data_IF_701624718028
#
_entry.id   IF_701624718028
#
_cell.length_a   1.000
_cell.length_b   1.000
_cell.length_c   1.000
_cell.angle_alpha   90.00
_cell.angle_beta   90.00
_cell.angle_gamma   90.00
#
_symmetry.space_group_name_H-M   'P 1'
#
loop_
_entity.id
_entity.type
_entity.pdbx_description
1 polymer ?
#
# COMPACT_ATOMS: atom_id res chain seq x y z
N UNK A 1 -6.21 5.30 -1.09
CA UNK A 1 -6.97 6.93 -0.68
C UNK A 1 -7.78 6.10 0.43
N UNK A 2 -8.01 6.52 1.48
CA UNK A 2 -8.62 6.15 2.70
C UNK A 2 -10.13 6.76 2.65
N UNK A 3 -10.71 6.33 1.72
CA UNK A 3 -12.32 7.07 1.62
C UNK A 3 -12.91 6.72 3.07
N UNK A 4 -12.16 5.93 4.14
CA UNK A 4 -13.36 5.72 5.58
C UNK A 4 -12.93 6.94 6.04
N UNK A 5 -11.55 7.14 6.41
CA UNK A 5 -11.12 8.70 6.75
C UNK A 5 -11.73 9.41 6.49
N UNK A 6 -12.32 9.51 4.90
CA UNK A 6 -12.84 11.00 4.57
C UNK A 6 -14.63 11.06 4.73
N UNK A 7 -14.58 9.96 4.84
CA UNK A 7 -16.18 9.48 4.80
C UNK A 7 -16.42 9.76 6.82
N UNK A 8 -15.74 9.54 7.29
CA UNK A 8 -16.22 10.26 8.75
C UNK A 8 -16.07 11.70 8.90
N UNK A 9 -14.72 12.58 8.49
CA UNK A 9 -14.19 13.81 8.01
C UNK A 9 -15.96 14.02 7.51
N UNK A 10 -16.70 13.32 7.45
CA UNK A 10 -18.20 14.09 5.97
C UNK A 10 -18.84 14.20 7.12
N UNK A 11 -19.35 12.56 8.07
CA UNK A 11 -20.08 12.37 8.96
C UNK A 11 -20.25 13.56 9.51
N UNK A 12 -18.99 13.83 10.31
CA UNK A 12 -18.77 14.83 11.48
C UNK A 12 -19.06 16.33 10.83
N UNK A 13 -18.91 16.57 9.52
CA UNK A 13 -19.12 18.32 9.11
C UNK A 13 -20.64 17.93 8.99
N UNK A 14 -21.27 17.13 8.94
CA UNK A 14 -23.28 16.83 8.38
C UNK A 14 -23.70 16.82 9.79
N UNK A 15 -22.64 16.14 11.02
CA UNK A 15 -23.47 16.11 12.22
C UNK A 15 -23.37 17.58 12.96
N UNK A 16 -22.21 18.23 12.36
CA UNK A 16 -21.61 19.99 13.15
C UNK A 16 -22.26 21.02 12.35
N UNK A 17 -22.34 20.75 10.88
CA UNK A 17 -23.27 21.84 10.10
C UNK A 17 -24.70 21.68 10.83
N UNK A 18 -25.37 20.61 10.62
CA UNK A 18 -26.49 20.50 10.75
C UNK A 18 -26.87 20.93 12.05
N UNK A 19 -26.07 21.00 13.18
CA UNK A 19 -26.37 21.68 14.61
C UNK A 19 -26.01 23.07 14.48
N UNK A 20 -25.22 23.45 14.19
CA UNK A 20 -25.26 24.84 13.67
C UNK A 20 -25.76 25.44 13.12
N UNK A 21 -26.48 25.10 11.91
CA UNK A 21 -27.86 25.63 11.48
C UNK A 21 -28.71 25.23 11.80
N UNK A 22 -29.20 24.75 13.08
CA UNK A 22 -30.44 24.34 13.87
C UNK A 22 -30.15 26.06 14.93
N UNK A 23 -29.21 25.74 15.62
CA UNK A 23 -29.02 26.45 16.27
C UNK A 23 -28.73 28.11 16.73
N UNK A 24 -28.17 28.11 14.94
CA UNK A 24 -28.04 29.76 15.08
C UNK A 24 -29.01 30.54 14.96
N UNK A 25 -29.62 31.68 15.37
CA UNK A 25 -30.00 33.06 15.59
C UNK A 25 -30.67 33.74 14.63
N UNK A 26 -29.69 33.46 13.29
CA UNK A 26 -29.21 34.56 12.30
C UNK A 26 -29.55 33.23 11.23
N UNK A 27 -30.89 33.36 10.85
CA UNK A 27 -31.79 32.61 9.68
C UNK A 27 -30.97 32.27 8.58
N UNK A 28 -30.61 33.62 7.98
CA UNK A 28 -29.82 34.11 6.73
C UNK A 28 -28.71 32.84 6.47
N UNK A 29 -27.60 33.15 7.58
CA UNK A 29 -26.68 32.24 8.18
C UNK A 29 -26.78 30.24 8.28
N UNK A 30 -27.90 30.32 9.26
CA UNK A 30 -27.96 28.86 9.12
C UNK A 30 -28.64 28.40 7.77
N UNK A 31 -29.55 29.34 6.81
CA UNK A 31 -29.44 28.93 5.45
C UNK A 31 -28.46 28.54 4.38
N UNK A 32 -27.48 29.31 4.88
CA UNK A 32 -25.74 29.72 4.67
C UNK A 32 -24.85 28.21 4.19
N UNK A 33 -24.98 27.98 5.67
CA UNK A 33 -24.73 26.72 6.34
C UNK A 33 -24.97 25.39 5.47
N UNK A 34 -26.29 25.19 5.61
CA UNK A 34 -27.22 24.11 4.91
C UNK A 34 -27.08 23.83 3.17
N UNK A 35 -26.81 24.95 2.57
CA UNK A 35 -26.11 25.30 1.28
C UNK A 35 -25.17 24.59 0.77
N UNK A 36 -23.78 25.14 1.32
CA UNK A 36 -22.74 24.90 1.58
C UNK A 36 -22.60 23.26 1.57
N UNK A 37 -23.01 22.82 3.61
CA UNK A 37 -23.26 21.12 3.31
C UNK A 37 -23.87 20.63 2.18
N UNK A 38 -25.04 21.01 1.73
CA UNK A 38 -25.85 20.11 0.73
C UNK A 38 -24.53 20.30 -0.42
N UNK A 39 -23.76 21.42 -0.65
CA UNK A 39 -22.85 21.22 -1.55
C UNK A 39 -21.69 19.92 -2.09
N UNK A 40 -21.26 20.54 -0.23
CA UNK A 40 -20.15 19.39 0.31
C UNK A 40 -20.62 17.67 0.11
N UNK A 41 -21.88 17.53 -0.08
CA UNK A 41 -22.29 16.22 0.40
C UNK A 41 -22.35 15.72 -1.26
N UNK A 42 -23.11 16.57 -2.04
CA UNK A 42 -23.30 15.97 -3.66
C UNK A 42 -22.00 15.87 -4.72
N UNK A 43 -20.44 16.90 -4.15
CA UNK A 43 -19.40 16.98 -4.53
C UNK A 43 -19.02 15.47 -3.83
N UNK A 44 -19.11 14.93 -2.26
CA UNK A 44 -18.65 13.53 -2.07
C UNK A 44 -19.77 12.92 -2.92
N UNK A 45 -20.87 12.29 -3.13
CA UNK A 45 -21.36 11.78 -3.51
C UNK A 45 -21.40 11.51 -5.20
N UNK A 46 -20.32 12.26 -6.09
CA UNK A 46 -20.16 12.37 -6.45
C UNK A 46 -18.69 11.69 -7.04
N UNK A 47 -17.76 11.62 -5.86
CA UNK A 47 -16.36 11.30 -5.88
C UNK A 47 -16.68 9.85 -5.56
N UNK A 48 -17.70 9.55 -4.83
CA UNK A 48 -17.96 7.97 -4.60
C UNK A 48 -18.31 7.33 -5.71
N UNK A 49 -19.23 8.22 -6.74
CA UNK A 49 -19.71 7.47 -7.67
C UNK A 49 -18.77 7.29 -8.60
N UNK A 50 -17.90 8.33 -9.01
CA UNK A 50 -16.75 7.79 -9.90
C UNK A 50 -15.49 6.88 -9.32
N UNK A 51 -15.63 7.14 -7.87
CA UNK A 51 -14.64 5.75 -7.55
C UNK A 51 -15.18 4.91 -7.45
N UNK A 52 -16.29 3.98 -7.74
CA UNK A 52 -17.33 2.78 -7.94
C UNK A 52 -17.01 2.29 -9.42
N UNK A 53 -16.99 3.61 -10.44
CA UNK A 53 -16.94 3.15 -11.73
C UNK A 53 -15.39 3.04 -12.04
N UNK A 54 -14.67 3.88 -11.35
CA UNK A 54 -13.10 3.21 -11.55
C UNK A 54 -12.90 1.79 -10.85
N UNK A 55 -13.27 1.75 -9.56
CA UNK A 55 -13.22 0.27 -9.28
C UNK A 55 -13.56 -0.52 -10.36
N UNK A 56 -14.98 -0.58 -11.09
CA UNK A 56 -16.07 -1.70 -11.66
C UNK A 56 -14.49 -2.12 -12.95
N UNK A 57 -14.29 -0.46 -13.33
CA UNK A 57 -13.56 -0.77 -14.55
C UNK A 57 -12.04 -1.88 -14.40
N UNK A 58 -11.59 -1.07 -13.43
CA UNK A 58 -10.29 -1.89 -12.82
C UNK A 58 -10.18 -3.67 -12.41
N UNK A 59 -11.43 -3.56 -11.78
CA UNK A 59 -11.88 -5.36 -11.69
C UNK A 59 -12.13 -5.89 -13.26
N UNK A 60 -12.48 -5.46 -14.30
CA UNK A 60 -12.89 -6.19 -15.42
C UNK A 60 -11.31 -6.13 -15.93
N UNK A 61 -10.92 -5.09 -15.90
CA UNK A 61 -9.05 -5.32 -16.77
C UNK A 61 -8.69 -6.13 -15.76
N UNK A 62 -8.31 -6.69 -14.43
CA UNK A 62 -7.46 -7.48 -14.17
C UNK A 62 -8.17 -8.64 -14.04
N UNK A 63 -9.60 -8.72 -14.44
CA UNK A 63 -10.46 -10.24 -14.52
C UNK A 63 -10.27 -10.39 -15.90
N UNK A 64 -10.12 -9.75 -16.76
CA UNK A 64 -9.61 -10.27 -18.66
C UNK A 64 -8.44 -10.08 -18.73
N UNK A 65 -7.23 -9.67 -17.56
CA UNK A 65 -5.83 -10.16 -17.80
C UNK A 65 -5.14 -11.24 -18.09
N UNK A 66 -5.49 -11.89 -19.37
CA UNK A 66 -4.74 -13.40 -19.31
C UNK A 66 -3.11 -13.05 -18.74
N UNK A 67 -2.62 -12.40 -19.07
CA UNK A 67 -1.30 -12.56 -18.21
C UNK A 67 -0.64 -12.92 -17.45
N UNK A 68 -1.35 -12.08 -16.59
CA UNK A 68 -1.56 -12.02 -15.03
C UNK A 68 -1.91 -13.26 -14.21
N UNK A 69 -3.15 -13.62 -15.28
CA UNK A 69 -3.82 -15.26 -14.59
C UNK A 69 -2.55 -16.51 -14.66
N UNK A 70 -2.54 -16.55 -15.82
CA UNK A 70 -0.58 -17.56 -16.53
C UNK A 70 -0.02 -17.16 -15.41
N UNK A 71 0.93 -16.08 -15.40
CA UNK A 71 1.46 -15.53 -14.42
C UNK A 71 1.53 -16.13 -12.89
N UNK A 72 0.32 -15.88 -12.30
CA UNK A 72 -0.13 -16.35 -10.79
C UNK A 72 -0.16 -18.18 -10.97
N UNK A 73 -0.44 -19.25 -11.89
CA UNK A 73 -0.64 -20.15 -12.48
C UNK A 73 0.64 -20.80 -12.63
N UNK A 74 2.04 -20.34 -13.18
CA UNK A 74 3.22 -20.66 -13.40
C UNK A 74 3.74 -20.31 -11.92
N UNK A 75 3.66 -19.17 -11.27
CA UNK A 75 4.14 -19.37 -10.09
C UNK A 75 3.33 -20.13 -8.64
N UNK A 76 2.14 -21.27 -8.99
CA UNK A 76 1.87 -21.73 -8.22
C UNK A 76 2.34 -23.56 -8.63
N UNK A 77 2.98 -23.36 -9.29
CA UNK A 77 3.56 -24.59 -10.31
C UNK A 77 4.84 -24.36 -9.75
N UNK A 78 5.72 -23.41 -9.65
CA UNK A 78 6.85 -23.21 -9.21
C UNK A 78 7.30 -23.42 -7.89
N UNK A 79 6.60 -23.47 -6.93
CA UNK A 79 6.01 -23.28 -5.84
C UNK A 79 5.77 -24.65 -5.36
N UNK A 80 4.81 -25.34 -6.13
CA UNK A 80 5.34 -26.87 -5.75
C UNK A 80 6.60 -27.32 -6.27
N UNK A 81 6.90 -27.34 -7.67
CA UNK A 81 8.44 -27.98 -7.30
C UNK A 81 9.55 -27.41 -6.81
N UNK A 82 9.61 -26.31 -6.46
CA UNK A 82 10.41 -25.84 -5.21
C UNK A 82 9.92 -26.78 -3.98
N UNK A 83 8.91 -26.59 -3.50
CA UNK A 83 8.70 -27.39 -2.31
C UNK A 83 9.48 -28.95 -2.35
N UNK A 84 9.10 -29.33 -3.60
CA UNK A 84 9.33 -30.56 -4.13
C UNK A 84 10.83 -30.74 -4.24
N UNK A 85 11.81 -29.94 -4.48
CA UNK A 85 13.20 -29.75 -4.74
C UNK A 85 14.03 -29.79 -3.10
N UNK A 86 13.07 -28.71 -2.09
CA UNK A 86 13.06 -28.26 -0.74
C UNK A 86 13.14 -30.16 -0.24
N UNK A 87 12.12 -31.22 -0.44
CA UNK A 87 11.86 -32.05 0.45
C UNK A 87 12.63 -33.31 -0.44
N UNK A 88 13.26 -33.20 -1.43
CA UNK A 88 14.35 -33.86 -1.67
C UNK A 88 16.03 -33.79 -0.93
N UNK A 89 16.23 -32.79 -0.99
CA UNK A 89 17.23 -32.24 -0.38
C UNK A 89 17.19 -32.09 1.26
N UNK A 90 15.97 -32.37 1.53
CA UNK A 90 15.78 -32.67 2.71
C UNK A 90 16.33 -34.32 3.07
N UNK A 91 15.76 -35.12 2.17
CA UNK A 91 16.14 -36.44 2.25
C UNK A 91 17.24 -37.40 2.04
N UNK A 92 17.89 -36.34 1.55
CA UNK A 92 19.30 -36.34 1.04
C UNK A 92 20.00 -36.95 2.09
N UNK A 93 21.00 -38.01 2.25
CA UNK A 93 21.50 -38.83 2.92
C UNK A 93 23.25 -38.62 3.23
N UNK A 94 23.60 -37.77 3.34
CA UNK A 94 24.86 -37.36 3.25
C UNK A 94 25.68 -36.86 4.58
N UNK A 95 26.76 -37.36 5.40
CA UNK A 95 27.24 -37.04 6.53
C UNK A 95 28.44 -36.14 6.38
N UNK A 96 28.59 -35.87 4.96
CA UNK A 96 30.13 -35.60 4.50
C UNK A 96 29.97 -33.35 4.59
N UNK A 97 31.00 -32.98 5.30
CA UNK A 97 30.82 -32.09 5.42
C UNK A 97 30.78 -31.14 4.23
N UNK A 98 31.35 -31.59 3.20
CA UNK A 98 31.47 -30.95 1.81
C UNK A 98 30.08 -30.88 1.42
N UNK A 99 28.98 -32.56 1.75
CA UNK A 99 28.01 -32.91 0.56
C UNK A 99 26.59 -31.82 1.73
N UNK A 100 26.91 -31.61 3.21
CA UNK A 100 26.35 -30.40 4.04
C UNK A 100 26.30 -29.16 3.68
N UNK A 101 27.60 -28.98 2.98
CA UNK A 101 28.15 -27.44 2.75
C UNK A 101 26.79 -27.04 1.33
N UNK A 102 27.26 -27.68 0.73
CA UNK A 102 26.40 -28.10 -1.08
C UNK A 102 24.91 -27.67 -0.36
N UNK A 103 24.50 -28.65 0.04
CA UNK A 103 23.46 -28.64 0.28
C UNK A 103 22.89 -27.53 1.20
N UNK A 104 23.57 -26.97 1.99
CA UNK A 104 23.24 -25.34 2.87
C UNK A 104 23.24 -24.37 1.31
N UNK A 105 24.35 -24.64 0.80
CA UNK A 105 24.54 -23.55 -0.43
C UNK A 105 23.11 -23.82 -1.15
N UNK A 106 22.19 -25.23 -1.69
CA UNK A 106 21.30 -24.78 -2.84
C UNK A 106 20.02 -24.24 -1.91
N UNK A 107 20.33 -24.66 -0.31
CA UNK A 107 19.06 -24.27 0.34
C UNK A 107 18.63 -22.40 0.32
N UNK A 108 20.29 -22.36 0.56
CA UNK A 108 20.17 -20.89 0.45
C UNK A 108 19.80 -20.06 -0.90
N UNK A 109 20.38 -20.81 -1.52
CA UNK A 109 19.88 -19.97 -3.60
C UNK A 109 18.49 -20.25 -3.07
N UNK A 110 17.87 -21.47 -3.14
CA UNK A 110 16.19 -21.44 -2.76
C UNK A 110 15.85 -19.95 -2.52
N UNK A 111 15.93 -20.03 -1.35
CA UNK A 111 15.37 -19.14 -0.36
C UNK A 111 15.45 -17.57 -0.64
N UNK A 112 16.70 -17.29 -1.24
CA UNK A 112 16.62 -16.07 -1.96
C UNK A 112 15.66 -15.56 -3.18
N UNK A 113 15.65 -16.69 -4.04
CA UNK A 113 14.48 -16.55 -4.91
C UNK A 113 13.35 -16.66 -4.53
N UNK A 114 12.56 -17.32 -3.49
CA UNK A 114 11.73 -16.78 -2.62
C UNK A 114 11.19 -15.50 -2.12
N UNK A 115 12.40 -14.99 -1.46
CA UNK A 115 12.70 -13.54 -1.04
C UNK A 115 12.32 -12.77 -1.79
N UNK A 116 12.83 -12.42 -3.30
CA UNK A 116 12.52 -12.03 -3.95
C UNK A 116 11.37 -11.95 -4.73
N UNK A 117 10.69 -12.67 -4.64
CA UNK A 117 9.08 -13.02 -5.16
C UNK A 117 7.98 -12.44 -4.40
N UNK A 118 8.58 -13.01 -2.93
CA UNK A 118 7.32 -12.56 -1.86
C UNK A 118 6.82 -10.78 -1.88
N UNK A 119 7.45 -10.11 -1.84
CA UNK A 119 7.28 -8.59 -1.91
C UNK A 119 6.01 -7.83 -3.31
N UNK A 120 6.36 -8.83 -4.13
CA UNK A 120 5.54 -8.60 -5.20
C UNK A 120 4.04 -9.61 -5.08
N UNK A 121 4.17 -10.61 -4.76
CA UNK A 121 2.95 -11.20 -4.63
C UNK A 121 1.99 -11.12 -3.24
N UNK A 122 3.07 -9.99 -2.46
CA UNK A 122 2.41 -9.44 -1.08
C UNK A 122 1.41 -8.47 -1.58
N UNK A 123 2.20 -7.37 -2.69
CA UNK A 123 1.54 -6.17 -2.84
C UNK A 123 0.02 -6.49 -4.13
N UNK A 124 0.29 -7.74 -4.75
CA UNK A 124 -0.77 -8.11 -5.59
C UNK A 124 -1.92 -8.81 -4.93
N UNK A 125 -1.43 -9.38 -3.82
CA UNK A 125 -2.55 -10.46 -2.78
C UNK A 125 -3.37 -9.00 -2.47
N UNK A 126 -3.16 -8.04 -2.04
CA UNK A 126 -3.40 -6.70 -1.00
C UNK A 126 -4.29 -6.18 -2.14
N UNK A 127 -3.65 -6.05 -3.10
CA UNK A 127 -4.62 -5.11 -4.36
C UNK A 127 -5.72 -5.58 -4.69
N UNK A 128 -5.60 -7.10 -4.79
CA UNK A 128 -6.70 -8.02 -5.32
C UNK A 128 -7.80 -8.21 -4.15
N UNK A 129 -7.44 -8.19 -2.57
CA UNK A 129 -8.56 -7.85 -1.39
C UNK A 129 -9.32 -6.54 -1.98
N UNK A 130 -8.39 -5.83 -2.12
CA UNK A 130 -9.34 -4.44 -2.13
C UNK A 130 -10.05 -3.83 -3.38
N UNK A 131 -9.53 -4.52 -4.64
CA UNK A 131 -10.53 -4.45 -5.83
C UNK A 131 -11.99 -5.31 -6.10
N UNK A 132 -11.71 -6.60 -5.58
CA UNK A 132 -12.79 -7.91 -5.77
C UNK A 132 -13.46 -7.93 -4.02
N UNK A 133 -13.50 -7.08 -3.33
CA UNK A 133 -13.94 -6.85 -2.51
C UNK A 133 -15.72 -7.13 -2.31
N UNK A 134 -16.04 -6.01 -3.47
CA UNK A 134 -17.57 -5.94 -3.61
C UNK A 134 -18.78 -6.70 -4.25
N UNK A 135 -17.93 -7.88 -5.11
CA UNK A 135 -18.08 -8.64 -5.91
C UNK A 135 -18.14 -10.44 -5.62
N UNK A 136 -19.58 -11.05 -5.15
CA UNK A 136 -19.72 -12.15 -5.14
C UNK A 136 -19.79 -12.71 -6.46
N UNK A 137 -18.93 -12.51 -7.27
CA UNK A 137 -18.62 -13.33 -8.40
C UNK A 137 -17.52 -14.65 -8.36
N UNK A 138 -17.66 -15.40 -9.09
CA UNK A 138 -16.92 -17.15 -8.32
C UNK A 138 -15.49 -17.03 -9.29
N UNK A 139 -15.12 -16.07 -10.67
CA UNK A 139 -13.85 -15.92 -10.94
C UNK A 139 -13.16 -15.14 -9.53
N UNK A 140 -13.76 -13.74 -9.06
CA UNK A 140 -13.14 -12.63 -8.21
C UNK A 140 -12.94 -13.38 -6.65
N UNK A 141 -13.46 -14.68 -6.26
CA UNK A 141 -13.17 -15.77 -5.53
C UNK A 141 -12.19 -16.24 -5.79
N UNK A 142 -12.35 -17.11 -6.95
CA UNK A 142 -11.27 -18.01 -7.64
C UNK A 142 -9.38 -16.94 -7.70
N UNK A 143 -9.65 -15.94 -8.01
CA UNK A 143 -8.14 -15.30 -8.07
C UNK A 143 -8.05 -15.16 -6.75
N UNK A 144 -8.88 -14.45 -5.45
CA UNK A 144 -8.49 -14.28 -4.13
C UNK A 144 -7.84 -15.75 -3.47
N UNK A 145 -8.28 -16.79 -3.71
CA UNK A 145 -7.95 -18.14 -3.07
C UNK A 145 -7.02 -18.48 -3.78
N UNK A 146 -6.38 -18.08 -5.19
CA UNK A 146 -5.04 -18.47 -5.77
C UNK A 146 -4.26 -17.97 -5.01
N UNK A 147 -4.38 -16.63 -5.35
CA UNK A 147 -3.34 -15.30 -4.51
C UNK A 147 -3.17 -15.96 -3.15
N UNK A 148 -3.98 -15.78 -2.17
CA UNK A 148 -3.82 -16.50 -0.62
C UNK A 148 -3.17 -17.80 -0.40
N UNK A 149 -3.60 -18.45 -1.49
CA UNK A 149 -2.25 -20.12 -1.70
C UNK A 149 -1.52 -19.94 -1.48
N UNK A 150 -0.76 -18.91 -2.93
CA UNK A 150 0.75 -18.87 -3.35
C UNK A 150 1.28 -18.11 -2.22
N UNK A 151 0.22 -16.70 -1.92
CA UNK A 151 1.17 -15.92 -0.32
C UNK A 151 1.77 -17.01 0.81
N UNK A 152 0.75 -18.18 0.79
CA UNK A 152 0.71 -18.64 2.04
C UNK A 152 1.93 -20.12 1.90
N UNK A 153 1.91 -20.13 0.54
CA UNK A 153 3.37 -21.70 0.51
C UNK A 153 4.54 -20.67 0.09
N UNK A 154 4.80 -19.33 -0.51
CA UNK A 154 5.94 -18.22 -0.04
C UNK A 154 6.43 -18.38 1.29
N UNK A 155 5.47 -18.36 2.21
CA UNK A 155 5.47 -18.40 3.56
C UNK A 155 6.21 -19.21 4.19
N UNK A 156 5.14 -20.76 3.86
CA UNK A 156 6.04 -22.30 4.31
C UNK A 156 7.48 -22.48 3.64
N UNK A 157 7.43 -22.29 2.42
CA UNK A 157 8.74 -22.29 2.20
C UNK A 157 10.00 -21.39 2.60
N UNK A 158 9.93 -20.25 3.07
CA UNK A 158 10.79 -19.54 3.62
C UNK A 158 10.89 -20.23 5.25
N UNK A 159 9.68 -20.60 5.93
CA UNK A 159 10.35 -21.20 6.90
C UNK A 159 10.52 -22.66 7.24
N UNK A 160 10.51 -23.55 6.11
CA UNK A 160 11.00 -24.49 5.76
C UNK A 160 12.68 -24.72 5.24
N UNK A 161 12.80 -23.81 4.62
CA UNK A 161 14.20 -23.31 4.34
C UNK A 161 14.81 -22.91 5.64
N UNK A 162 14.45 -21.96 6.53
CA UNK A 162 14.94 -21.20 7.93
C UNK A 162 15.11 -22.58 8.98
N UNK A 163 14.15 -23.65 8.89
CA UNK A 163 14.14 -24.27 9.42
C UNK A 163 15.65 -25.80 9.60
N UNK A 164 15.70 -25.87 7.90
CA UNK A 164 16.71 -26.74 7.42
C UNK A 164 18.46 -26.09 7.83
N UNK A 165 17.94 -24.78 7.67
CA UNK A 165 19.13 -24.12 7.26
C UNK A 165 19.78 -23.78 8.83
N UNK A 166 18.89 -23.89 10.20
CA UNK A 166 19.34 -24.38 11.44
C UNK A 166 19.98 -25.01 11.85
N UNK A 167 18.85 -26.47 11.81
CA UNK A 167 19.89 -27.66 11.56
C UNK A 167 20.74 -27.92 10.97
N UNK A 168 21.38 -27.64 9.36
CA UNK A 168 22.88 -27.62 8.86
C UNK A 168 23.59 -26.71 9.54
N UNK A 169 23.14 -25.66 10.60
CA UNK A 169 24.15 -24.59 11.48
C UNK A 169 24.34 -25.68 12.42
N UNK A 170 23.51 -26.22 13.26
CA UNK A 170 23.89 -27.16 14.20
C UNK A 170 24.94 -27.83 14.13
N UNK A 171 24.59 -29.00 12.76
CA UNK A 171 26.04 -29.89 12.57
C UNK A 171 27.30 -29.56 11.69
N UNK A 172 27.15 -28.43 11.09
CA UNK A 172 28.24 -27.79 10.45
C UNK A 172 29.24 -26.85 11.58
N UNK A 173 28.51 -26.36 12.69
CA UNK A 173 29.14 -25.07 13.56
C UNK A 173 29.20 -24.03 12.78
N UNK A 174 28.54 -23.77 11.65
CA UNK A 174 28.14 -22.47 11.01
C UNK A 174 27.23 -21.95 10.91
N UNK A 175 27.06 -20.57 10.92
CA UNK A 175 25.76 -19.79 10.97
C UNK A 175 25.27 -19.13 10.16
N UNK A 176 24.75 -20.00 9.00
CA UNK A 176 23.72 -20.17 8.36
C UNK A 176 22.64 -19.13 8.18
N UNK A 177 22.24 -18.74 9.38
CA UNK A 177 21.29 -18.29 9.69
C UNK A 177 21.00 -16.75 10.03
N UNK A 178 22.39 -15.94 10.36
CA UNK A 178 22.57 -14.81 10.63
C UNK A 178 21.64 -13.44 9.26
N UNK A 179 21.25 -14.04 8.42
CA UNK A 179 20.56 -13.35 7.11
C UNK A 179 19.25 -13.82 7.05
N UNK A 180 18.90 -14.52 7.95
CA UNK A 180 17.41 -14.78 7.96
C UNK A 180 16.71 -14.04 9.26
N UNK A 181 17.37 -13.47 10.03
CA UNK A 181 16.77 -12.86 11.50
C UNK A 181 16.29 -11.55 10.77
N UNK A 182 16.77 -10.51 9.76
CA UNK A 182 16.51 -9.43 9.27
C UNK A 182 14.65 -9.56 8.52
N UNK A 183 14.53 -10.25 8.70
CA UNK A 183 12.96 -10.57 7.59
C UNK A 183 11.75 -10.76 8.43
N UNK A 184 12.31 -11.78 9.43
CA UNK A 184 11.32 -12.31 10.19
C UNK A 184 10.42 -11.38 11.20
N UNK A 185 11.47 -10.45 11.19
CA UNK A 185 10.92 -8.67 12.25
C UNK A 185 10.23 -8.37 10.98
N UNK A 186 9.59 -8.88 9.89
CA UNK A 186 8.91 -7.80 8.57
C UNK A 186 7.43 -8.67 8.81
N UNK A 187 7.25 -9.03 9.63
CA UNK A 187 5.62 -9.46 10.11
C UNK A 187 4.23 -9.28 9.08
N UNK A 188 4.25 -10.03 8.07
CA UNK A 188 3.27 -9.53 6.92
C UNK A 188 2.16 -10.45 7.23
N UNK A 189 1.65 -10.59 8.52
CA UNK A 189 0.92 -11.60 9.08
C UNK A 189 0.52 -11.93 10.39
N UNK A 190 0.70 -11.44 11.01
CA UNK A 190 0.25 -11.31 12.51
C UNK A 190 -0.44 -10.21 12.31
N UNK A 191 -2.09 -10.40 12.69
CA UNK A 191 -2.55 -9.50 12.72
C UNK A 191 -3.65 -9.18 11.42
N UNK A 192 -4.92 -10.01 11.36
CA UNK A 192 -6.01 -9.88 11.09
C UNK A 192 -6.61 -8.93 12.26
N UNK A 193 -7.00 -7.60 12.07
CA UNK A 193 -7.33 -6.48 12.86
C UNK A 193 -6.39 -5.37 13.24
N UNK A 194 -6.83 -4.31 12.49
CA UNK A 194 -6.51 -2.97 12.86
C UNK A 194 -5.65 -2.19 12.67
N UNK A 195 -5.18 -1.22 11.80
CA UNK A 195 -4.76 0.02 11.75
C UNK A 195 -3.01 0.21 11.27
N UNK A 196 -2.53 0.80 10.03
CA UNK A 196 -1.62 1.31 10.10
C UNK A 196 -0.84 2.79 10.93
N UNK A 197 0.26 3.34 10.56
CA UNK A 197 0.38 4.36 9.31
C UNK A 197 1.47 4.47 8.83
N UNK A 198 1.85 4.39 7.59
CA UNK A 198 2.18 5.49 6.65
C UNK A 198 4.27 5.91 7.06
N UNK A 199 4.85 5.22 5.94
CA UNK A 199 6.34 5.91 5.49
C UNK A 199 6.78 5.16 4.45
N UNK A 200 6.60 5.66 3.17
CA UNK A 200 7.41 4.89 2.41
C UNK A 200 9.20 5.44 2.35
N UNK A 201 9.71 4.87 3.10
CA UNK A 201 11.12 4.97 2.87
C UNK A 201 12.23 3.67 3.70
N UNK A 202 12.38 2.62 2.43
CA UNK A 202 13.44 1.73 3.15
C UNK A 202 13.43 1.02 1.87
N UNK A 203 13.47 1.38 0.55
CA UNK A 203 14.34 0.72 -0.39
C UNK A 203 15.55 1.40 -0.99
N UNK A 204 16.62 1.29 0.29
CA UNK A 204 17.93 1.28 -0.34
C UNK A 204 18.12 -0.39 -0.28
N UNK A 205 18.21 -1.14 -1.29
CA UNK A 205 18.44 -2.22 -1.57
C UNK A 205 19.49 -1.85 -2.82
N UNK A 206 20.95 -2.04 -2.43
CA UNK A 206 22.23 -1.82 -2.99
C UNK A 206 21.97 -2.41 -4.39
N UNK A 207 22.13 -2.22 -5.43
CA UNK A 207 22.89 -2.68 -6.43
C UNK A 207 24.00 -2.74 -7.38
N UNK A 208 24.57 -3.41 -6.55
CA UNK A 208 25.75 -4.00 -7.20
C UNK A 208 25.26 -5.29 -8.07
N UNK A 209 25.34 -5.05 -9.37
CA UNK A 209 25.48 -5.82 -10.18
C UNK A 209 26.65 -6.09 -10.52
N UNK A 210 27.37 -7.19 -10.02
CA UNK A 210 29.04 -7.71 -10.68
C UNK A 210 28.70 -9.45 -11.60
N UNK A 211 28.38 -9.10 -13.17
CA UNK A 211 28.06 -9.66 -13.89
C UNK A 211 29.32 -11.20 -13.54
N UNK A 212 28.69 -12.25 -13.21
CA UNK A 212 29.55 -13.40 -13.43
C UNK A 212 28.61 -14.11 -14.56
N UNK A 213 29.21 -14.49 -15.64
CA UNK A 213 28.50 -15.40 -16.99
C UNK A 213 28.61 -16.36 -16.19
N UNK A 214 27.92 -17.51 -15.83
CA UNK A 214 28.67 -19.04 -15.16
C UNK A 214 26.98 -19.97 -15.62
N UNK A 215 27.80 -20.36 -16.82
CA UNK A 215 26.91 -21.39 -17.34
C UNK A 215 26.34 -22.33 -16.50
N UNK A 216 24.88 -22.62 -16.70
CA UNK A 216 24.90 -23.92 -16.65
C UNK A 216 22.89 -23.70 -16.12
N UNK A 217 22.07 -24.90 -16.77
CA UNK A 217 20.89 -25.63 -16.54
C UNK A 217 19.71 -24.81 -17.16
N UNK A 218 19.31 -24.65 -18.34
CA UNK A 218 17.81 -24.70 -18.73
C UNK A 218 17.07 -25.38 -18.17
N UNK A 219 15.86 -25.13 -16.84
CA UNK A 219 14.75 -25.88 -16.44
C UNK A 219 14.12 -25.11 -15.81
N UNK A 220 14.57 -23.88 -14.90
CA UNK A 220 13.62 -24.01 -13.97
C UNK A 220 13.78 -22.01 -13.51
N UNK A 221 14.77 -21.07 -13.62
CA UNK A 221 15.31 -20.26 -14.04
C UNK A 221 13.81 -19.23 -15.18
N UNK A 222 13.45 -20.00 -15.79
CA UNK A 222 12.43 -19.39 -16.73
C UNK A 222 10.86 -18.74 -16.21
N UNK A 223 10.71 -19.53 -14.91
CA UNK A 223 9.22 -19.16 -14.31
C UNK A 223 9.67 -17.72 -13.62
N UNK A 224 10.68 -17.78 -12.38
CA UNK A 224 11.01 -16.61 -11.82
C UNK A 224 11.25 -15.41 -12.84
N UNK A 225 12.28 -15.61 -13.97
CA UNK A 225 12.48 -14.63 -14.90
C UNK A 225 11.73 -13.98 -15.66
N UNK A 226 10.61 -14.64 -15.85
CA UNK A 226 9.29 -14.50 -16.61
C UNK A 226 8.48 -13.26 -15.89
N UNK A 227 8.33 -14.20 -14.85
CA UNK A 227 7.55 -13.31 -13.73
C UNK A 227 8.70 -11.77 -13.33
N UNK A 228 9.53 -11.98 -13.44
CA UNK A 228 10.41 -10.45 -13.14
C UNK A 228 10.06 -9.60 -14.24
N UNK A 229 10.08 -10.41 -15.46
CA UNK A 229 9.69 -9.61 -16.88
C UNK A 229 8.26 -9.05 -16.59
N UNK A 230 7.41 -9.59 -16.51
CA UNK A 230 5.87 -9.08 -16.00
C UNK A 230 5.76 -8.13 -15.35
N UNK A 231 6.56 -8.35 -13.54
CA UNK A 231 5.62 -7.34 -13.10
C UNK A 231 6.67 -6.33 -12.95
N UNK A 232 8.23 -6.51 -13.57
CA UNK A 232 8.81 -5.31 -14.18
C UNK A 232 8.61 -4.57 -15.22
N UNK A 233 7.89 -4.82 -16.29
CA UNK A 233 7.22 -3.74 -17.01
C UNK A 233 6.33 -3.33 -16.52
N UNK A 234 5.15 -4.07 -15.55
CA UNK A 234 3.87 -3.38 -14.97
C UNK A 234 4.62 -2.60 -13.84
N UNK A 235 5.44 -2.52 -13.26
CA UNK A 235 6.34 -1.04 -12.33
C UNK A 235 7.06 -0.14 -13.19
N UNK A 236 7.59 -0.70 -14.69
CA UNK A 236 8.12 0.43 -15.63
C UNK A 236 6.68 1.01 -16.07
N UNK A 237 5.22 0.58 -16.25
CA UNK A 237 4.03 1.36 -16.55
C UNK A 237 3.51 2.19 -15.55
N UNK A 238 3.42 1.48 -14.01
CA UNK A 238 3.13 2.39 -13.24
C UNK A 238 4.05 3.55 -12.64
N UNK A 239 4.81 3.77 -12.11
CA UNK A 239 6.17 4.44 -12.02
C UNK A 239 5.76 5.86 -12.75
N UNK A 240 5.46 5.85 -13.93
CA UNK A 240 5.04 7.56 -14.72
C UNK A 240 3.97 7.93 -14.44
N UNK A 241 2.79 6.84 -14.35
CA UNK A 241 1.38 7.22 -13.65
C UNK A 241 0.95 7.65 -11.97
N UNK A 242 2.33 6.87 -11.67
CA UNK A 242 2.54 7.26 -10.11
C UNK A 242 3.13 8.59 -10.04
N UNK A 243 4.15 9.39 -10.80
CA UNK A 243 4.92 10.02 -10.86
C UNK A 243 3.96 11.57 -11.76
N UNK A 244 2.92 11.01 -12.49
CA UNK A 244 1.88 12.13 -13.24
C UNK A 244 0.70 12.39 -11.96
N UNK A 245 0.57 11.19 -11.27
CA UNK A 245 -0.72 11.41 -10.37
C UNK A 245 0.21 12.32 -9.01
N UNK A 246 1.40 11.82 -8.42
CA UNK A 246 1.80 12.95 -7.74
C UNK A 246 2.21 14.22 -8.05
N UNK A 247 2.24 14.56 -9.66
CA UNK A 247 2.57 15.54 -9.82
C UNK A 247 1.49 16.38 -10.04
N UNK A 248 0.20 15.92 -10.08
CA UNK A 248 -1.30 16.81 -10.37
C UNK A 248 -1.72 16.88 -8.85
N UNK A 249 -1.06 15.72 -8.01
CA UNK A 249 -1.78 16.06 -7.06
C UNK A 249 -0.76 17.39 -6.20
N UNK A 250 0.58 17.41 -6.50
CA UNK A 250 1.37 18.69 -6.09
C UNK A 250 0.54 19.51 -6.89
N UNK A 251 0.15 19.79 -8.23
CA UNK A 251 0.07 21.06 -8.76
C UNK A 251 -1.51 21.29 -8.33
N UNK A 252 -2.42 20.20 -7.37
CA UNK A 252 -3.57 20.48 -6.94
C UNK A 252 -3.47 21.22 -5.79
N UNK A 253 -2.40 20.72 -4.65
CA UNK A 253 -1.80 21.41 -3.75
C UNK A 253 -1.31 22.78 -3.75
N UNK A 254 -0.43 23.27 -5.09
CA UNK A 254 -0.16 24.52 -5.65
C UNK A 254 -1.07 25.10 -5.94
N UNK A 255 -2.09 24.57 -6.84
CA UNK A 255 -3.42 25.99 -7.27
C UNK A 255 -3.88 26.87 -5.67
N UNK A 256 -3.65 27.86 -5.53
CA UNK A 256 -4.21 28.22 -4.02
C UNK A 256 -5.65 28.05 -5.04
N UNK A 257 -6.48 27.92 -3.36
CA UNK A 257 -7.90 27.68 -3.56
C UNK A 257 -8.06 29.56 -3.85
N UNK A 258 -8.58 29.63 -5.10
CA UNK A 258 -8.32 31.41 -5.14
C UNK A 258 -9.94 31.61 -5.33
N UNK A 259 -10.14 31.53 -3.44
CA UNK A 259 -11.39 31.67 -3.24
C UNK A 259 -10.92 33.76 -2.70
N UNK A 260 -11.37 34.77 -3.77
CA UNK A 260 -10.82 35.95 -3.39
C UNK A 260 -12.01 36.63 -2.73
N UNK A 261 -12.73 35.47 -1.64
CA UNK A 261 -13.40 36.01 -0.40
C UNK A 261 -13.04 35.96 0.63
N UNK A 262 -12.05 35.86 0.67
CA UNK A 262 -11.19 35.46 2.76
C UNK A 262 -10.26 36.90 2.70
N UNK A 263 -10.71 37.90 2.25
CA UNK A 263 -10.12 38.84 3.21
C UNK A 263 -10.85 39.48 4.45
N UNK A 264 -11.30 38.80 5.34
CA UNK A 264 -11.47 39.01 6.58
C UNK A 264 -10.84 38.89 7.65
N UNK A 265 -9.59 38.62 7.25
CA UNK A 265 -8.41 38.00 8.17
C UNK A 265 -7.77 39.31 8.48
N UNK A 266 -7.85 40.35 7.38
CA UNK A 266 -7.91 42.05 7.53
C UNK A 266 -7.93 43.22 7.67
N UNK A 267 -9.05 42.69 8.37
CA UNK A 267 -10.17 43.85 8.84
C UNK A 267 -9.70 43.87 10.29
N UNK A 268 -9.13 44.22 10.72
CA UNK A 268 -8.59 44.28 12.41
C UNK A 268 -8.99 45.57 12.78
N UNK A 269 -9.72 46.36 13.44
CA UNK A 269 -9.62 47.54 14.14
C UNK A 269 -8.86 48.18 14.08
N UNK A 270 -8.12 49.02 12.80
CA UNK A 270 -7.85 50.11 13.14
C UNK A 270 -8.37 51.52 12.88
N UNK A 271 -9.22 51.27 11.44
CA UNK A 271 -10.30 52.53 11.29
C UNK A 271 -11.18 53.13 11.79
N UNK A 272 -11.45 52.36 13.25
CA UNK A 272 -12.44 52.71 13.82
C UNK A 272 -12.39 53.29 15.40
N UNK A 273 -10.94 53.62 14.95
CA UNK A 273 -10.22 54.04 16.79
C UNK A 273 -9.72 55.73 16.26
N UNK A 274 -9.67 56.39 15.77
CA UNK A 274 -9.56 58.13 14.87
C UNK A 274 -10.96 58.75 15.12
N UNK A 275 -12.22 58.47 16.70
CA UNK A 275 -12.73 59.42 16.53
C UNK A 275 -11.82 60.24 17.66
N UNK A 276 -11.60 61.89 17.55
CA UNK A 276 -10.86 62.55 18.38
C UNK A 276 -11.63 62.69 19.66
N UNK A 277 -11.71 62.28 20.97
CA UNK A 277 -12.72 61.93 22.05
C UNK A 277 -12.60 63.57 22.04
N UNK A 278 -13.35 64.79 22.77
CA UNK A 278 -12.70 65.74 23.07
C UNK A 278 -12.96 65.78 24.76
N UNK A 279 -11.49 65.79 25.25
CA UNK A 279 -11.34 66.20 26.57
C UNK A 279 -11.70 67.76 26.72
N UNK A 280 -11.92 68.04 27.64
CA UNK A 280 -12.47 69.25 28.64
C UNK A 280 -11.74 69.30 29.52
N UNK A 281 -10.50 70.79 29.54
CA UNK A 281 -9.55 70.61 30.04
C UNK A 281 -9.92 71.33 31.87
N UNK A 282 -10.51 71.58 32.14
CA UNK A 282 -11.31 72.50 33.50
C UNK A 282 -12.30 72.05 33.85
N UNK A 283 -13.04 70.52 33.92
CA UNK A 283 -13.58 69.85 34.99
C UNK A 283 -14.97 69.74 33.96
N UNK A 284 -16.22 69.16 34.66
CA UNK A 284 -16.76 68.22 34.20
C UNK A 284 -18.35 69.09 33.88
N UNK A 285 -18.67 69.14 32.90
CA UNK A 285 -19.56 70.33 31.88
C UNK A 285 -21.08 70.16 33.27
N UNK A 286 -21.40 71.70 33.06
CA UNK A 286 -22.49 71.94 34.02
C UNK A 286 -24.03 70.86 33.35
N UNK A 287 -24.74 70.48 34.70
CA UNK A 287 -25.97 69.67 34.13
C UNK A 287 -26.88 70.31 33.36
#
# INVERSE_FOLDING_TARGET
MDLDGHKSVIMSLNVIGKHLAEHTRDKRRGAQVQERLATVNRRWEAVCAAASIWQAKLQTALMGNAEFHSTISDLLIWTETTEETLHKLAAEEGSEEAALRERASRILDIRAEVERCEPRVASLHEAAQHLLTQRQDDQCSAVRERLALLSRRLQLLLQLCSQHLTQLSQVLGHDYTSSLASLASSGLYESAEFSRPTSPSSLSASFHSDMHDSYLVEGEDGVVRRCYKFFGRVMRAALPIQALMLLMLGVATLVPNSEDDYACSMANNFARSLDPMIRYPDGPPPI
#
